data_IF_089529188859
#
_entry.id   IF_089529188859
#
_cell.length_a   1.000
_cell.length_b   1.000
_cell.length_c   1.000
_cell.angle_alpha   90.00
_cell.angle_beta   90.00
_cell.angle_gamma   90.00
#
_symmetry.space_group_name_H-M   'P 1'
#
loop_
_entity.id
_entity.type
_entity.pdbx_description
1 polymer ?
#
# COMPACT_ATOMS: atom_id res chain seq x y z
N UNK A 1 -16.56 -20.32 10.26
CA UNK A 1 -16.42 -18.48 9.59
C UNK A 1 -16.29 -17.82 11.01
N UNK A 2 -15.37 -17.50 11.07
CA UNK A 2 -15.56 -16.65 12.35
C UNK A 2 -15.84 -15.25 11.80
N UNK A 3 -17.61 -15.09 13.10
CA UNK A 3 -18.57 -14.14 13.16
C UNK A 3 -18.08 -12.45 13.14
N UNK A 4 -17.48 -11.79 12.51
CA UNK A 4 -17.08 -10.82 12.42
C UNK A 4 -18.03 -9.35 12.15
N UNK A 5 -18.16 -8.51 12.78
CA UNK A 5 -19.15 -7.13 12.42
C UNK A 5 -18.75 -6.68 11.36
N UNK A 6 -20.15 -6.93 10.80
CA UNK A 6 -20.28 -5.79 9.21
C UNK A 6 -19.24 -4.89 8.86
N UNK A 7 -18.89 -4.22 9.67
CA UNK A 7 -17.69 -3.44 8.98
C UNK A 7 -16.16 -3.87 9.68
N UNK A 8 -16.25 -5.02 10.09
CA UNK A 8 -15.20 -5.49 9.94
C UNK A 8 -14.81 -6.61 8.40
N UNK A 9 -16.12 -7.11 8.34
CA UNK A 9 -15.81 -7.90 7.04
C UNK A 9 -15.80 -6.92 6.01
N UNK A 10 -16.39 -5.91 5.85
CA UNK A 10 -15.85 -4.71 4.64
C UNK A 10 -14.83 -4.86 4.63
N UNK A 11 -13.91 -3.98 5.66
CA UNK A 11 -12.52 -4.12 5.78
C UNK A 11 -11.64 -4.95 5.50
N UNK A 12 -11.85 -6.29 6.10
CA UNK A 12 -11.54 -7.29 5.25
C UNK A 12 -11.12 -7.82 4.01
N UNK A 13 -12.53 -7.76 3.16
CA UNK A 13 -13.11 -8.04 1.87
C UNK A 13 -12.95 -6.75 1.40
N UNK A 14 -12.48 -6.02 1.67
CA UNK A 14 -12.37 -4.63 0.77
C UNK A 14 -10.76 -4.93 0.17
N UNK A 15 -11.01 -4.72 -1.19
CA UNK A 15 -9.48 -5.45 -2.52
C UNK A 15 -8.70 -3.92 -2.20
N UNK A 16 -9.49 -2.72 -1.74
CA UNK A 16 -9.06 -1.20 -1.91
C UNK A 16 -7.39 -1.36 -0.87
N UNK A 17 -7.21 -1.90 0.20
CA UNK A 17 -5.92 -2.17 0.83
C UNK A 17 -4.58 -2.83 -0.09
N UNK A 18 -5.26 -3.96 -0.92
CA UNK A 18 -4.50 -4.84 -1.79
C UNK A 18 -4.01 -3.73 -3.40
N UNK A 19 -4.84 -3.02 -3.80
CA UNK A 19 -5.11 -2.38 -5.00
C UNK A 19 -4.23 -0.81 -4.55
N UNK A 20 -4.17 0.01 -3.46
CA UNK A 20 -3.26 0.35 -3.06
C UNK A 20 -1.98 0.48 -3.23
N UNK A 21 -1.81 -0.99 -3.34
CA UNK A 21 -0.35 -1.39 -4.19
C UNK A 21 0.14 -0.68 -5.55
N UNK A 22 -1.04 -0.44 -6.23
CA UNK A 22 -0.88 0.77 -7.22
C UNK A 22 -0.01 2.02 -6.98
N UNK A 23 0.15 2.46 -5.59
CA UNK A 23 1.58 3.45 -5.79
C UNK A 23 2.82 2.84 -5.75
N UNK A 24 3.09 1.63 -5.47
CA UNK A 24 4.86 1.33 -5.72
C UNK A 24 5.05 0.97 -7.16
N UNK A 25 4.05 0.32 -7.46
CA UNK A 25 3.74 0.12 -9.21
C UNK A 25 4.69 1.66 -9.80
N UNK A 26 3.30 2.68 -9.57
CA UNK A 26 3.73 3.78 -10.28
C UNK A 26 5.03 4.47 -9.74
N UNK A 27 5.68 4.49 -8.50
CA UNK A 27 6.97 4.58 -8.23
C UNK A 27 8.57 3.66 -8.92
N UNK A 28 8.03 2.82 -8.82
CA UNK A 28 8.79 1.92 -9.53
C UNK A 28 8.95 2.26 -11.28
N UNK A 29 7.90 2.83 -11.77
CA UNK A 29 7.63 2.49 -13.62
C UNK A 29 8.80 3.65 -13.90
N UNK A 30 9.12 5.02 -13.27
CA UNK A 30 10.04 5.82 -13.97
C UNK A 30 11.61 5.16 -13.61
N UNK A 31 11.95 3.83 -13.39
CA UNK A 31 13.32 3.48 -12.69
C UNK A 31 13.47 1.97 -13.22
N UNK A 32 13.02 1.55 -14.52
CA UNK A 32 13.04 0.64 -14.96
C UNK A 32 14.00 -0.47 -14.22
N UNK A 33 15.90 0.49 -14.16
CA UNK A 33 16.79 -0.43 -14.40
C UNK A 33 17.73 0.07 -13.10
N UNK A 34 17.89 -0.46 -11.56
CA UNK A 34 18.29 -0.24 -10.50
C UNK A 34 19.68 -0.27 -10.72
N UNK A 35 20.66 0.21 -9.84
CA UNK A 35 22.40 0.40 -10.12
C UNK A 35 22.44 -1.42 -8.81
N UNK A 36 22.08 -1.38 -8.12
CA UNK A 36 22.13 -2.14 -7.06
C UNK A 36 20.93 -2.63 -6.57
N UNK A 37 20.54 -3.87 -5.43
CA UNK A 37 19.29 -4.31 -5.32
C UNK A 37 18.74 -3.30 -3.40
N UNK A 38 19.95 -2.85 -3.25
CA UNK A 38 19.86 -2.19 -1.99
C UNK A 38 18.94 -0.39 -2.19
N UNK A 39 19.25 0.31 -3.36
CA UNK A 39 18.38 1.37 -4.44
C UNK A 39 16.79 1.18 -4.30
N UNK A 40 17.18 -0.28 -5.31
CA UNK A 40 15.58 -0.84 -5.33
C UNK A 40 14.58 -0.47 -3.89
N UNK A 41 15.45 -1.57 -3.17
CA UNK A 41 14.72 -1.57 -1.59
C UNK A 41 14.21 0.40 -1.49
N UNK A 42 15.18 0.59 -1.07
CA UNK A 42 15.23 2.35 -0.54
C UNK A 42 14.11 3.01 -1.25
N UNK A 43 14.09 2.69 -2.71
CA UNK A 43 12.84 3.57 -3.35
C UNK A 43 11.59 2.47 -3.01
N UNK A 44 11.24 1.52 -2.49
CA UNK A 44 10.03 0.89 -2.34
C UNK A 44 9.77 1.58 -0.72
N UNK A 45 10.90 1.37 -0.11
CA UNK A 45 10.58 2.06 1.45
C UNK A 45 10.21 3.52 1.28
N UNK A 46 10.53 4.34 0.55
CA UNK A 46 10.44 6.28 0.39
C UNK A 46 8.87 5.62 -0.37
N UNK A 47 8.67 5.03 -1.29
CA UNK A 47 7.29 5.52 -1.80
C UNK A 47 6.21 4.87 -0.60
N UNK A 48 6.84 3.28 0.07
CA UNK A 48 5.54 3.08 1.16
C UNK A 48 5.84 4.34 2.54
N UNK A 49 6.28 4.96 2.69
CA UNK A 49 6.73 6.14 3.84
C UNK A 49 6.04 7.29 3.64
N UNK A 50 5.60 7.53 1.41
CA UNK A 50 4.99 8.94 1.36
C UNK A 50 4.00 8.52 1.45
N UNK A 51 3.46 7.05 1.33
CA UNK A 51 1.97 6.64 1.17
C UNK A 51 1.39 6.49 2.80
N UNK A 52 2.14 5.94 3.73
CA UNK A 52 1.74 5.75 4.85
C UNK A 52 1.41 7.23 5.74
N UNK A 53 2.27 8.54 4.83
CA UNK A 53 1.87 9.86 5.84
C UNK A 53 0.35 10.40 5.13
N UNK A 54 -0.07 9.46 3.98
CA UNK A 54 -1.37 10.17 4.16
C UNK A 54 -2.70 9.17 4.78
N UNK A 55 -2.23 7.85 5.08
CA UNK A 55 -2.91 6.82 5.64
C UNK A 55 -3.77 7.42 7.23
N UNK A 56 -3.75 8.48 7.70
CA UNK A 56 -4.19 9.40 8.45
C UNK A 56 -5.53 9.49 8.89
N UNK A 57 -6.82 8.86 7.25
CA UNK A 57 -7.96 8.46 7.71
C UNK A 57 -8.63 7.31 8.37
N UNK A 58 -9.19 8.25 9.43
CA UNK A 58 -10.37 6.90 9.86
C UNK A 58 -10.67 6.18 9.14
N UNK A 59 -11.07 5.09 9.03
CA UNK A 59 -12.46 4.37 8.64
C UNK A 59 -13.82 4.94 9.53
N UNK A 60 -14.41 5.83 8.83
CA UNK A 60 -15.81 6.08 9.06
C UNK A 60 -16.81 5.14 8.78
N UNK A 61 -17.93 4.96 9.86
CA UNK A 61 -18.97 4.16 9.71
C UNK A 61 -19.74 4.16 8.67
#
# INVERSE_FOLDING_TARGET
MVEYPPEIRKAIYTTNAIESNSVIHSATKRRKVFPSEELAKKVIYLAIEQTSKKWSMLIQN
#
